data_IF_715039533778
#
_entry.id   IF_715039533778
#
_cell.length_a   1.000
_cell.length_b   1.000
_cell.length_c   1.000
_cell.angle_alpha   90.00
_cell.angle_beta   90.00
_cell.angle_gamma   90.00
#
_symmetry.space_group_name_H-M   'P 1'
#
loop_
_entity.id
_entity.type
_entity.pdbx_description
1 polymer ?
#
# COMPACT_ATOMS: atom_id res chain seq x y z
N UNK A 1 -49.89 -29.26 31.93
CA UNK A 1 -49.68 -27.90 31.37
C UNK A 1 -49.52 -27.88 29.78
N UNK A 2 -50.25 -28.23 29.11
CA UNK A 2 -50.73 -28.38 27.64
C UNK A 2 -49.81 -27.08 27.11
N UNK A 3 -48.92 -26.64 26.41
CA UNK A 3 -48.42 -25.79 25.65
C UNK A 3 -48.92 -26.10 24.55
N UNK A 4 -49.78 -24.67 23.83
CA UNK A 4 -50.55 -25.65 22.70
C UNK A 4 -49.54 -25.15 21.15
N UNK A 5 -49.51 -25.66 20.71
CA UNK A 5 -48.63 -25.35 19.25
C UNK A 5 -48.68 -23.95 18.72
N UNK A 6 -50.28 -23.27 18.62
CA UNK A 6 -49.85 -22.10 18.94
C UNK A 6 -49.32 -20.78 19.69
N UNK A 7 -49.34 -21.14 20.63
CA UNK A 7 -48.26 -20.52 21.68
C UNK A 7 -47.03 -20.28 21.30
N UNK A 8 -46.55 -21.35 20.90
CA UNK A 8 -44.98 -21.82 20.15
C UNK A 8 -44.61 -20.93 19.23
N UNK A 9 -45.51 -20.86 18.24
CA UNK A 9 -45.54 -20.11 16.95
C UNK A 9 -45.44 -18.89 17.37
N UNK A 10 -46.26 -18.19 18.32
CA UNK A 10 -46.55 -16.36 18.60
C UNK A 10 -45.00 -16.12 18.98
N UNK A 11 -44.58 -17.51 19.89
CA UNK A 11 -43.30 -16.74 20.76
C UNK A 11 -41.78 -16.97 19.83
N UNK A 12 -41.67 -17.90 18.14
CA UNK A 12 -41.10 -17.76 17.35
C UNK A 12 -41.08 -16.55 16.33
N UNK A 13 -42.63 -15.94 16.21
CA UNK A 13 -42.63 -14.66 15.79
C UNK A 13 -42.36 -13.27 16.11
N UNK A 14 -42.40 -13.44 17.15
CA UNK A 14 -41.81 -12.39 18.17
C UNK A 14 -40.17 -12.17 18.68
N UNK A 15 -39.86 -13.61 18.41
CA UNK A 15 -37.96 -13.24 18.79
C UNK A 15 -37.69 -13.08 17.12
N UNK A 16 -38.48 -13.41 16.28
CA UNK A 16 -38.01 -13.40 14.90
C UNK A 16 -38.27 -11.51 14.45
N UNK A 17 -39.14 -10.67 14.90
CA UNK A 17 -39.34 -9.77 15.00
C UNK A 17 -38.89 -8.73 16.03
N UNK A 18 -37.73 -9.46 17.15
CA UNK A 18 -36.78 -8.87 17.35
C UNK A 18 -35.24 -8.62 17.07
N UNK A 19 -35.15 -9.24 16.00
CA UNK A 19 -34.05 -9.46 14.93
C UNK A 19 -34.07 -8.24 14.18
N UNK A 20 -34.35 -7.00 14.93
CA UNK A 20 -34.17 -5.21 14.60
C UNK A 20 -32.67 -5.38 13.78
N UNK A 21 -32.50 -5.59 12.98
CA UNK A 21 -31.71 -5.06 12.10
C UNK A 21 -30.61 -3.50 12.96
N UNK A 22 -28.98 -4.59 13.75
CA UNK A 22 -28.26 -2.96 14.07
C UNK A 22 -27.59 -2.58 13.12
N UNK A 23 -28.58 -2.16 11.85
CA UNK A 23 -28.35 -1.35 11.11
C UNK A 23 -27.03 -0.13 12.00
N UNK A 24 -25.36 -0.08 11.51
CA UNK A 24 -24.85 0.84 12.36
C UNK A 24 -25.37 2.40 11.90
N UNK A 25 -25.64 3.19 12.63
CA UNK A 25 -26.57 4.50 12.07
C UNK A 25 -25.37 5.47 12.18
N UNK A 26 -24.58 5.53 11.01
CA UNK A 26 -23.52 6.55 10.71
C UNK A 26 -24.55 8.09 11.26
N UNK A 27 -23.08 8.66 12.41
CA UNK A 27 -23.56 10.17 12.76
C UNK A 27 -24.37 10.79 11.81
N UNK A 28 -25.14 11.77 12.26
CA UNK A 28 -26.10 12.66 11.79
C UNK A 28 -25.32 14.08 11.29
N UNK A 29 -24.84 14.02 9.94
CA UNK A 29 -24.00 14.93 9.67
C UNK A 29 -22.70 14.47 9.21
N UNK A 30 -22.39 13.25 8.95
CA UNK A 30 -21.11 12.47 8.57
C UNK A 30 -21.00 12.27 7.56
N UNK A 31 -20.71 13.30 6.41
CA UNK A 31 -20.54 13.19 4.91
C UNK A 31 -19.01 12.56 4.63
N UNK A 32 -19.04 11.68 4.27
CA UNK A 32 -17.87 10.70 3.31
C UNK A 32 -16.94 11.80 2.71
N UNK A 33 -15.53 11.98 3.12
CA UNK A 33 -14.73 13.26 2.06
C UNK A 33 -14.68 12.17 0.56
N UNK A 34 -14.91 13.03 -0.66
CA UNK A 34 -14.86 12.11 -1.92
C UNK A 34 -13.44 12.00 -1.75
N UNK A 35 -12.41 10.89 -2.26
CA UNK A 35 -11.22 10.54 -2.31
C UNK A 35 -11.34 10.75 -3.90
N UNK A 36 -10.13 11.84 -4.23
CA UNK A 36 -9.69 11.45 -5.75
C UNK A 36 -8.96 10.54 -5.83
N UNK A 37 -8.82 9.64 -6.83
CA UNK A 37 -7.69 9.23 -7.46
C UNK A 37 -6.56 9.61 -7.86
N UNK A 38 -5.38 9.32 -7.58
CA UNK A 38 -4.81 10.13 -8.53
C UNK A 38 -4.52 9.50 -9.66
N UNK A 39 -4.13 10.25 -10.88
CA UNK A 39 -3.82 10.39 -11.70
C UNK A 39 -2.48 10.19 -12.38
N UNK A 40 -1.97 9.16 -13.21
CA UNK A 40 -0.22 9.17 -13.26
C UNK A 40 -0.51 9.38 -15.13
N UNK A 41 0.71 9.75 -15.43
CA UNK A 41 0.91 9.83 -16.98
C UNK A 41 0.97 8.47 -17.54
N UNK A 42 0.56 8.56 -18.84
CA UNK A 42 0.70 6.73 -19.34
C UNK A 42 2.09 6.68 -19.80
N UNK A 43 3.01 7.56 -19.01
CA UNK A 43 4.27 6.89 -19.21
C UNK A 43 5.30 5.97 -18.83
N UNK A 44 6.23 4.86 -18.95
CA UNK A 44 6.69 3.13 -18.36
C UNK A 44 7.69 3.53 -18.56
N UNK A 45 8.42 3.23 -16.91
CA UNK A 45 9.62 2.89 -17.46
C UNK A 45 10.32 1.86 -16.61
N UNK A 46 10.28 0.53 -17.64
CA UNK A 46 10.88 -0.71 -17.26
C UNK A 46 12.27 -0.58 -16.62
N UNK A 47 12.37 -1.31 -15.24
CA UNK A 47 13.48 -0.89 -14.25
C UNK A 47 14.92 -1.56 -15.15
N UNK A 48 14.23 -2.59 -15.39
CA UNK A 48 15.17 -3.52 -17.14
C UNK A 48 16.22 -2.35 -17.75
N UNK A 49 15.51 -1.51 -17.81
CA UNK A 49 15.95 -0.61 -19.39
C UNK A 49 17.14 0.24 -18.32
N UNK A 50 17.01 0.20 -16.75
CA UNK A 50 18.23 0.75 -16.12
C UNK A 50 18.93 0.13 -15.34
N UNK A 51 19.59 -0.78 -16.06
CA UNK A 51 20.27 -1.90 -15.51
C UNK A 51 19.97 -2.96 -14.14
N UNK A 52 18.71 -2.76 -13.90
CA UNK A 52 18.21 -3.86 -12.97
C UNK A 52 18.08 -5.29 -13.50
N UNK A 53 18.92 -6.56 -12.76
CA UNK A 53 18.59 -7.81 -12.88
C UNK A 53 17.72 -8.62 -11.93
N UNK A 54 17.18 -9.39 -12.68
CA UNK A 54 16.23 -10.40 -11.87
C UNK A 54 16.92 -11.68 -11.16
N UNK A 55 18.10 -11.58 -10.73
CA UNK A 55 18.72 -12.61 -10.40
C UNK A 55 18.24 -12.99 -8.88
N UNK A 56 17.80 -12.41 -8.15
CA UNK A 56 17.89 -12.57 -6.83
C UNK A 56 19.20 -12.26 -6.01
N UNK A 57 20.23 -11.70 -6.71
CA UNK A 57 21.49 -11.49 -5.87
C UNK A 57 21.84 -10.26 -6.13
N UNK A 58 21.77 -9.77 -7.34
CA UNK A 58 22.33 -8.02 -7.87
C UNK A 58 21.22 -7.84 -6.90
N UNK A 59 21.92 -6.41 -6.28
CA UNK A 59 21.12 -4.87 -5.82
C UNK A 59 21.15 -4.19 -6.48
N UNK A 60 19.50 -4.29 -6.33
CA UNK A 60 19.19 -2.90 -8.07
C UNK A 60 18.55 -1.87 -7.63
N UNK A 61 19.10 -1.27 -6.22
CA UNK A 61 18.77 -0.26 -5.95
C UNK A 61 18.57 1.21 -6.74
N UNK A 62 20.01 1.09 -7.03
CA UNK A 62 20.28 2.09 -8.15
C UNK A 62 19.59 2.36 -9.09
N UNK A 63 19.46 1.01 -9.88
CA UNK A 63 18.69 0.76 -11.31
C UNK A 63 16.89 1.23 -10.83
N UNK A 64 16.57 1.19 -9.95
CA UNK A 64 15.45 1.47 -9.63
C UNK A 64 15.28 2.51 -9.54
N UNK A 65 15.76 3.36 -8.83
CA UNK A 65 16.24 4.76 -8.39
C UNK A 65 16.31 5.98 -9.34
N UNK A 66 17.36 5.10 -10.64
CA UNK A 66 17.41 5.44 -11.88
C UNK A 66 16.10 6.16 -12.49
N UNK A 67 15.47 4.43 -12.84
CA UNK A 67 13.85 4.74 -13.01
C UNK A 67 12.71 5.75 -12.91
N UNK A 68 12.54 5.64 -11.13
CA UNK A 68 12.02 6.60 -10.44
C UNK A 68 12.50 8.29 -10.92
N UNK A 69 13.64 8.52 -10.84
CA UNK A 69 14.00 9.56 -11.37
C UNK A 69 13.60 10.29 -12.78
N UNK A 70 14.11 9.36 -13.34
CA UNK A 70 13.61 9.28 -15.20
C UNK A 70 11.78 9.76 -15.50
N UNK A 71 10.88 8.54 -14.39
CA UNK A 71 10.04 8.96 -14.38
C UNK A 71 9.20 10.56 -14.12
N UNK A 72 9.77 10.75 -13.31
CA UNK A 72 9.50 12.51 -11.95
C UNK A 72 10.51 13.32 -13.01
N UNK A 73 11.18 13.13 -13.76
CA UNK A 73 11.78 14.24 -14.77
C UNK A 73 10.71 14.51 -15.89
N UNK A 74 10.06 13.42 -16.42
CA UNK A 74 9.22 13.35 -17.38
C UNK A 74 7.82 14.18 -16.70
N UNK A 75 7.46 14.48 -15.54
CA UNK A 75 6.61 14.73 -14.71
C UNK A 75 5.55 13.80 -14.49
N UNK A 76 5.93 12.82 -13.96
CA UNK A 76 4.98 11.55 -13.65
C UNK A 76 5.53 10.63 -14.68
N UNK A 77 4.72 8.85 -14.22
CA UNK A 77 4.70 7.75 -14.80
C UNK A 77 4.66 6.84 -13.93
N UNK A 78 4.73 5.55 -14.74
CA UNK A 78 4.87 4.38 -14.14
C UNK A 78 6.24 3.70 -13.95
N UNK A 79 6.86 3.22 -13.07
CA UNK A 79 8.20 2.01 -12.72
C UNK A 79 7.40 1.06 -12.66
N UNK A 80 7.47 -0.14 -13.12
CA UNK A 80 7.52 -1.27 -13.93
C UNK A 80 8.56 -1.85 -13.36
N UNK A 81 8.35 -3.17 -12.53
CA UNK A 81 9.29 -4.35 -12.03
C UNK A 81 8.49 -5.29 -12.41
N UNK A 82 8.84 -5.76 -13.46
CA UNK A 82 8.45 -6.97 -13.95
C UNK A 82 8.54 -8.51 -13.39
N UNK A 83 8.01 -9.27 -13.95
CA UNK A 83 8.53 -10.90 -12.98
C UNK A 83 9.64 -11.04 -12.77
N UNK A 84 9.86 -12.07 -11.68
CA UNK A 84 11.40 -11.77 -11.07
C UNK A 84 11.77 -11.77 -9.72
N UNK A 85 13.06 -11.87 -9.06
CA UNK A 85 13.23 -11.77 -8.08
C UNK A 85 14.29 -10.77 -7.72
N UNK A 86 13.66 -9.26 -7.62
CA UNK A 86 14.59 -8.53 -7.42
C UNK A 86 14.77 -7.65 -5.89
N UNK A 87 16.52 -8.00 -5.69
CA UNK A 87 16.57 -7.65 -4.62
C UNK A 87 17.53 -5.66 -4.43
N UNK A 88 16.74 -5.41 -3.61
CA UNK A 88 17.18 -3.77 -3.37
C UNK A 88 17.06 -3.45 -2.04
N UNK A 89 17.96 -1.99 -2.12
CA UNK A 89 17.54 -1.55 -0.72
C UNK A 89 16.82 -0.44 -0.47
N UNK A 90 16.51 0.52 0.41
CA UNK A 90 15.19 1.15 0.38
C UNK A 90 14.91 2.32 -1.08
N UNK A 91 13.78 2.42 -1.61
CA UNK A 91 13.33 3.34 -2.27
C UNK A 91 12.36 4.31 -1.81
N UNK A 92 12.91 5.46 -2.37
CA UNK A 92 12.45 6.60 -2.53
C UNK A 92 11.41 6.70 -3.67
N UNK A 93 10.14 6.93 -3.54
CA UNK A 93 8.91 7.46 -4.56
C UNK A 93 9.35 9.25 -4.42
N UNK A 94 8.83 9.53 -5.82
CA UNK A 94 9.10 10.94 -5.77
C UNK A 94 7.68 11.12 -6.81
N UNK A 95 7.54 12.54 -6.50
CA UNK A 95 6.16 13.04 -6.97
C UNK A 95 5.72 12.65 -8.29
N UNK A 96 4.12 12.10 -8.45
CA UNK A 96 3.93 11.75 -9.56
C UNK A 96 4.20 10.32 -10.41
N UNK A 97 5.00 9.93 -9.35
CA UNK A 97 5.65 8.30 -9.91
C UNK A 97 4.64 7.26 -9.11
N UNK A 98 4.21 6.29 -10.14
CA UNK A 98 3.44 4.84 -9.31
C UNK A 98 4.56 4.23 -9.95
N UNK A 99 4.87 3.30 -8.62
CA UNK A 99 5.37 2.08 -8.67
C UNK A 99 4.75 0.89 -8.76
N UNK A 100 4.77 0.01 -9.67
CA UNK A 100 3.79 -1.27 -10.33
C UNK A 100 4.87 -2.09 -10.05
N UNK A 101 4.16 -3.54 -9.73
CA UNK A 101 4.84 -4.83 -9.46
C UNK A 101 3.97 -5.60 -10.76
N UNK A 102 4.73 -5.97 -11.63
CA UNK A 102 3.73 -7.22 -12.32
C UNK A 102 3.40 -8.17 -11.52
N UNK A 103 2.66 -9.31 -12.08
CA UNK A 103 1.98 -10.60 -11.43
C UNK A 103 3.20 -11.14 -11.38
N UNK A 104 3.48 -12.07 -10.19
CA UNK A 104 4.93 -12.83 -10.11
C UNK A 104 6.34 -12.01 -10.34
N UNK A 105 6.00 -10.49 -9.90
CA UNK A 105 7.14 -9.98 -9.35
C UNK A 105 7.63 -9.74 -8.31
N UNK A 106 8.90 -9.96 -7.35
CA UNK A 106 8.81 -10.07 -5.84
C UNK A 106 10.23 -8.79 -5.85
N UNK A 107 9.34 -8.08 -5.03
CA UNK A 107 10.55 -7.59 -4.80
C UNK A 107 11.11 -7.79 -3.09
N UNK A 108 12.75 -8.12 -2.60
CA UNK A 108 13.37 -8.34 -1.94
C UNK A 108 14.15 -7.33 -1.13
N UNK A 109 13.83 -6.95 -0.03
CA UNK A 109 14.72 -5.64 0.73
C UNK A 109 15.83 -6.57 1.64
N UNK A 110 17.36 -5.69 1.09
CA UNK A 110 18.39 -6.53 1.68
C UNK A 110 18.59 -6.64 3.07
N UNK A 111 19.26 -7.53 3.53
CA UNK A 111 19.31 -7.93 5.43
C UNK A 111 20.56 -6.42 5.80
N UNK A 112 21.10 -6.04 4.56
CA UNK A 112 22.35 -5.36 4.86
C UNK A 112 21.64 -4.18 5.47
N UNK A 113 22.18 -3.69 7.07
CA UNK A 113 21.47 -2.55 7.78
C UNK A 113 22.35 -1.42 6.99
N UNK A 114 23.63 -1.84 6.43
CA UNK A 114 24.24 -0.37 5.89
C UNK A 114 23.32 0.33 4.43
N UNK A 115 22.63 -0.55 3.72
CA UNK A 115 22.01 0.51 3.20
C UNK A 115 21.06 1.05 3.51
N UNK A 116 20.60 1.13 4.89
CA UNK A 116 19.33 1.64 5.50
C UNK A 116 19.45 2.64 5.96
N UNK A 117 20.33 4.29 5.37
CA UNK A 117 20.93 5.33 6.31
C UNK A 117 20.06 5.32 8.05
N UNK A 118 20.11 5.94 8.43
CA UNK A 118 19.50 6.35 9.32
C UNK A 118 19.24 8.13 9.10
N UNK A 119 17.76 8.27 9.36
CA UNK A 119 16.90 9.54 8.69
C UNK A 119 16.16 10.06 10.17
N UNK A 120 16.23 11.37 10.28
CA UNK A 120 15.61 12.27 11.05
C UNK A 120 14.03 11.96 11.47
N UNK A 121 13.58 11.68 12.61
CA UNK A 121 12.47 11.74 12.56
C UNK A 121 11.95 12.29 14.42
N UNK A 122 10.51 12.29 13.98
CA UNK A 122 9.97 12.77 15.77
C UNK A 122 9.24 11.03 16.16
N UNK A 123 9.48 10.95 17.71
CA UNK A 123 8.76 9.98 18.03
C UNK A 123 8.12 10.66 19.65
N UNK A 124 7.07 10.82 19.62
CA UNK A 124 6.07 11.73 20.91
C UNK A 124 6.59 13.01 21.10
N UNK A 125 6.50 13.79 20.06
CA UNK A 125 7.55 14.90 20.27
C UNK A 125 8.94 14.99 20.01
N UNK A 126 9.49 14.14 20.03
CA UNK A 126 11.28 14.43 20.67
C UNK A 126 11.92 14.33 19.37
N UNK A 127 13.06 14.74 18.82
CA UNK A 127 13.90 14.33 17.96
C UNK A 127 14.25 13.07 18.09
N UNK A 128 14.79 12.48 16.75
CA UNK A 128 14.86 10.63 17.10
C UNK A 128 15.30 10.31 15.88
N UNK A 129 16.65 9.64 15.43
CA UNK A 129 16.99 9.36 14.13
C UNK A 129 16.39 7.56 14.18
N UNK A 130 15.87 7.20 13.07
CA UNK A 130 15.22 5.79 12.49
C UNK A 130 15.74 5.23 11.37
N UNK A 131 16.18 3.52 10.84
CA UNK A 131 16.80 3.42 10.13
C UNK A 131 15.38 3.75 8.37
N UNK A 132 15.84 4.30 8.18
CA UNK A 132 15.10 4.45 6.52
C UNK A 132 14.14 3.68 6.10
N UNK A 133 12.63 4.18 5.92
CA UNK A 133 12.24 2.79 5.60
C UNK A 133 12.29 2.15 4.46
N UNK A 134 11.66 0.73 4.22
CA UNK A 134 12.09 0.16 2.88
C UNK A 134 11.08 1.04 1.77
N UNK A 135 10.22 1.79 1.91
CA UNK A 135 9.49 2.47 0.48
C UNK A 135 9.13 3.65 1.76
N UNK A 136 9.77 4.71 1.18
CA UNK A 136 9.50 6.23 1.49
C UNK A 136 8.80 7.18 0.18
N UNK A 137 8.20 8.09 0.85
CA UNK A 137 7.67 9.31 -0.28
C UNK A 137 8.48 10.51 -0.22
N UNK A 138 8.71 11.50 -0.28
CA UNK A 138 9.11 12.81 -0.28
C UNK A 138 8.46 13.67 -1.28
N UNK A 139 7.65 14.66 -0.53
CA UNK A 139 6.74 15.97 -1.73
C UNK A 139 8.60 16.02 -2.48
#
# INVERSE_FOLDING_TARGET
>A
MKITKISVFIAVLVLVGLASSIVAQLPKGFVMPKIVEPKFKQNSFDIRKFGAKADGLTLNTKAISNAIQAANKTGGGTVVIPAGIWVTGPIVLQSNVRLHLEKNALLSFSKDRSQFPLVSTTFEGLAAYRAQAPISANK
#
